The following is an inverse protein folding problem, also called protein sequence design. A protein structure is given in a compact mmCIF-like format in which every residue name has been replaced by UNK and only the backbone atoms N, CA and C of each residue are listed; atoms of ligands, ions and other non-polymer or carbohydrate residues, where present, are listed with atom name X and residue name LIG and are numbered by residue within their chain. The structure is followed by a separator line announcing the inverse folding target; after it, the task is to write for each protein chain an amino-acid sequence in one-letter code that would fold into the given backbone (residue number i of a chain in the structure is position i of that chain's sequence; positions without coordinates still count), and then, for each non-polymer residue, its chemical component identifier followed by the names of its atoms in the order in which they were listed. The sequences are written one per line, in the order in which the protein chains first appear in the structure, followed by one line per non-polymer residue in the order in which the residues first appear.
data_IF_310486965956
#
_entry.id   IF_310486965956
#
_cell.length_a   1.000
_cell.length_b   1.000
_cell.length_c   1.000
_cell.angle_alpha   90.00
_cell.angle_beta   90.00
_cell.angle_gamma   90.00
#
_symmetry.space_group_name_H-M   'P 1'
#
loop_
_entity.id
_entity.type
_entity.pdbx_description
1 polymer ?
#
# COMPACT_ATOMS: atom_id res chain seq x y z
N UNK A 1 -28.11 -19.02 9.79
CA UNK A 1 -28.03 -17.96 9.04
C UNK A 1 -26.20 -18.83 8.17
N UNK A 2 -26.47 -19.45 7.48
CA UNK A 2 -25.69 -19.98 6.31
C UNK A 2 -24.38 -18.84 6.12
N UNK A 3 -23.24 -18.67 6.20
CA UNK A 3 -22.14 -17.81 5.31
C UNK A 3 -22.29 -17.99 3.83
N UNK A 4 -22.50 -18.01 3.28
CA UNK A 4 -22.82 -17.86 1.78
C UNK A 4 -22.47 -17.02 0.74
N UNK A 5 -22.78 -17.20 -0.19
CA UNK A 5 -21.83 -16.22 -1.31
C UNK A 5 -22.97 -14.41 -1.74
N UNK A 6 -23.95 -14.80 -0.82
CA UNK A 6 -24.96 -13.88 -0.71
C UNK A 6 -24.56 -12.54 0.66
N UNK A 7 -22.97 -13.03 1.29
CA UNK A 7 -22.29 -12.13 2.04
C UNK A 7 -21.43 -11.06 1.49
N UNK A 8 -20.97 -11.69 0.22
CA UNK A 8 -20.08 -10.85 -0.77
C UNK A 8 -19.91 -9.47 -0.56
N UNK A 9 -19.71 -8.96 -0.41
CA UNK A 9 -18.86 -7.34 -0.62
C UNK A 9 -19.74 -6.70 0.97
N UNK A 10 -20.53 -7.63 1.94
CA UNK A 10 -20.94 -7.22 3.25
C UNK A 10 -19.75 -7.11 3.95
N UNK A 11 -19.74 -6.23 5.26
CA UNK A 11 -19.01 -6.14 6.04
C UNK A 11 -19.21 -6.97 7.38
N UNK A 12 -18.64 -8.18 7.93
CA UNK A 12 -18.87 -8.53 8.70
C UNK A 12 -17.95 -8.81 10.08
N UNK A 13 -18.74 -9.79 10.97
CA UNK A 13 -17.55 -10.12 12.09
C UNK A 13 -17.90 -11.56 12.13
N UNK A 14 -16.78 -12.56 11.78
CA UNK A 14 -16.70 -14.20 12.04
C UNK A 14 -16.43 -14.41 13.29
N UNK A 15 -16.67 -15.08 14.26
CA UNK A 15 -16.37 -15.83 15.05
C UNK A 15 -15.86 -17.20 14.84
N UNK A 16 -14.80 -17.98 14.96
CA UNK A 16 -14.02 -19.21 14.55
C UNK A 16 -13.56 -19.40 15.53
N UNK A 17 -13.52 -20.98 15.37
CA UNK A 17 -12.72 -21.74 16.58
C UNK A 17 -11.14 -21.94 15.44
N UNK A 18 -9.92 -21.91 16.40
CA UNK A 18 -8.28 -21.67 16.15
C UNK A 18 -7.69 -23.16 16.61
N UNK A 19 -8.33 -24.12 16.73
CA UNK A 19 -7.66 -25.28 17.33
C UNK A 19 -7.42 -25.77 18.88
N UNK A 20 -7.36 -24.71 19.65
CA UNK A 20 -6.62 -24.34 21.17
C UNK A 20 -7.61 -24.57 22.10
N UNK A 21 -7.59 -24.52 23.31
CA UNK A 21 -8.36 -24.46 24.65
C UNK A 21 -8.63 -22.97 24.86
N UNK A 22 -9.68 -22.39 25.17
CA UNK A 22 -10.16 -21.16 25.74
C UNK A 22 -9.16 -20.78 27.02
N UNK A 23 -9.36 -19.34 27.73
CA UNK A 23 -9.10 -18.86 28.53
C UNK A 23 -9.97 -19.89 29.89
N UNK A 24 -11.06 -19.97 29.53
CA UNK A 24 -12.63 -20.44 30.32
C UNK A 24 -12.74 -22.05 30.25
N UNK A 25 -11.53 -22.53 29.50
CA UNK A 25 -11.64 -24.04 29.22
C UNK A 25 -12.26 -24.87 28.32
N UNK A 26 -13.31 -23.77 27.49
CA UNK A 26 -13.86 -24.34 26.59
C UNK A 26 -12.50 -24.05 24.95
N UNK A 27 -13.39 -24.49 23.67
CA UNK A 27 -12.29 -23.99 22.34
C UNK A 27 -12.19 -22.85 22.84
N UNK A 28 -10.79 -22.61 21.77
CA UNK A 28 -10.30 -21.34 21.45
C UNK A 28 -10.86 -20.63 20.18
N UNK A 29 -10.98 -19.38 20.50
CA UNK A 29 -12.05 -18.71 19.28
C UNK A 29 -11.21 -17.26 19.03
N UNK A 30 -11.58 -16.47 17.70
CA UNK A 30 -11.03 -15.59 17.47
C UNK A 30 -12.11 -14.97 16.42
N UNK A 31 -12.02 -13.30 16.89
CA UNK A 31 -12.56 -12.59 15.38
C UNK A 31 -12.14 -12.13 14.63
N UNK A 32 -12.43 -12.31 13.19
CA UNK A 32 -12.34 -11.87 12.38
C UNK A 32 -13.78 -10.58 11.86
N UNK A 33 -13.49 -9.67 11.66
CA UNK A 33 -13.59 -8.06 11.07
C UNK A 33 -13.29 -7.81 9.79
N UNK A 34 -13.85 -7.62 8.61
CA UNK A 34 -13.17 -7.00 7.95
C UNK A 34 -14.85 -7.36 6.14
N UNK A 35 -14.60 -7.08 4.84
CA UNK A 35 -15.21 -6.98 3.72
C UNK A 35 -15.48 -8.65 3.42
N UNK A 36 -16.58 -9.10 3.18
CA UNK A 36 -16.22 -10.72 2.46
C UNK A 36 -15.84 -10.29 0.90
N UNK A 37 -14.99 -10.98 0.67
CA UNK A 37 -14.44 -10.70 -0.85
C UNK A 37 -15.06 -12.22 -0.88
N UNK A 38 -14.64 -13.63 -0.84
CA UNK A 38 -15.63 -14.65 -1.12
C UNK A 38 -15.66 -15.67 -0.42
N UNK A 39 -16.64 -16.39 -1.35
CA UNK A 39 -17.31 -17.38 0.11
C UNK A 39 -17.02 -18.90 -1.36
N UNK A 40 -16.09 -19.23 -0.99
CA UNK A 40 -16.33 -20.87 -1.53
C UNK A 40 -17.06 -22.03 -1.06
N UNK A 41 -16.95 -23.44 -1.24
CA UNK A 41 -18.01 -24.05 -0.58
C UNK A 41 -16.90 -24.44 0.89
N UNK A 42 -16.05 -24.37 1.59
CA UNK A 42 -15.48 -24.59 2.39
C UNK A 42 -15.00 -23.70 2.89
N UNK A 43 -14.54 -21.85 2.70
CA UNK A 43 -13.75 -21.04 3.44
C UNK A 43 -14.58 -19.73 2.96
N UNK A 44 -14.41 -18.93 3.94
CA UNK A 44 -14.76 -17.47 3.64
C UNK A 44 -13.47 -16.60 3.46
N UNK A 45 -13.25 -15.49 2.92
CA UNK A 45 -12.28 -14.54 2.49
C UNK A 45 -12.58 -13.42 2.92
N UNK A 46 -11.94 -12.97 3.74
CA UNK A 46 -12.32 -11.81 4.50
C UNK A 46 -11.37 -10.83 3.82
N UNK A 47 -11.15 -9.45 3.82
CA UNK A 47 -10.55 -8.00 3.12
C UNK A 47 -10.52 -7.65 4.84
N UNK A 48 -9.56 -7.64 5.32
CA UNK A 48 -9.51 -6.77 6.59
C UNK A 48 -9.34 -5.04 6.35
N UNK A 49 -9.18 -4.04 7.47
CA UNK A 49 -9.00 -2.82 7.58
C UNK A 49 -7.71 -2.58 6.86
N UNK A 50 -6.69 -2.83 7.06
CA UNK A 50 -5.48 -2.81 6.18
C UNK A 50 -5.30 -3.07 4.77
N UNK A 51 -6.21 -3.95 4.06
CA UNK A 51 -6.17 -4.66 3.00
C UNK A 51 -5.39 -6.29 2.62
N UNK A 52 -5.02 -6.53 3.80
CA UNK A 52 -4.64 -8.11 4.07
C UNK A 52 -5.67 -8.64 3.65
N UNK A 53 -6.07 -10.04 3.59
CA UNK A 53 -7.22 -11.27 3.50
C UNK A 53 -6.95 -12.04 4.07
N UNK A 54 -7.72 -12.48 5.03
CA UNK A 54 -8.05 -13.56 5.77
C UNK A 54 -9.14 -14.70 5.57
N UNK A 55 -8.68 -16.04 5.35
CA UNK A 55 -9.25 -17.15 5.07
C UNK A 55 -9.72 -17.78 6.69
N UNK A 56 -11.10 -18.64 6.58
CA UNK A 56 -11.72 -18.88 7.60
C UNK A 56 -12.34 -20.18 6.99
N UNK A 57 -11.92 -21.37 7.62
CA UNK A 57 -12.50 -22.57 7.08
C UNK A 57 -14.21 -22.79 7.70
N UNK A 58 -15.12 -22.66 6.76
CA UNK A 58 -16.68 -22.45 7.15
C UNK A 58 -16.82 -23.48 8.11
N UNK A 59 -16.05 -24.86 8.33
CA UNK A 59 -16.58 -25.60 9.39
C UNK A 59 -16.18 -25.16 10.97
N UNK A 60 -15.45 -24.38 10.88
CA UNK A 60 -14.55 -23.61 12.54
C UNK A 60 -15.53 -22.19 12.88
N UNK A 61 -16.40 -22.05 11.74
CA UNK A 61 -17.45 -20.89 12.10
C UNK A 61 -18.64 -21.10 12.73
N UNK A 62 -18.46 -20.20 14.12
CA UNK A 62 -19.26 -20.51 15.48
C UNK A 62 -20.58 -19.92 14.97
N UNK A 63 -20.48 -18.17 15.01
CA UNK A 63 -21.44 -17.14 14.49
C UNK A 63 -20.72 -16.46 13.70
N UNK A 64 -21.65 -15.91 12.67
CA UNK A 64 -21.22 -14.39 12.30
C UNK A 64 -22.64 -13.69 12.66
N UNK A 65 -22.23 -12.36 11.78
CA UNK A 65 -23.29 -11.25 11.28
C UNK A 65 -22.57 -10.13 10.66
N UNK A 66 -23.42 -9.33 10.28
CA UNK A 66 -23.25 -8.46 9.39
C UNK A 66 -22.95 -6.87 10.51
N UNK A 67 -21.99 -6.35 9.74
CA UNK A 67 -21.79 -4.78 10.82
C UNK A 67 -21.87 -3.95 10.15
N UNK A 68 -22.07 -2.60 10.36
CA UNK A 68 -22.10 -1.29 9.68
C UNK A 68 -20.55 -1.36 9.04
N UNK A 69 -21.07 -1.03 7.30
CA UNK A 69 -19.22 -0.50 6.82
C UNK A 69 -18.48 0.49 7.61
N UNK A 70 -18.55 1.35 7.97
CA UNK A 70 -18.55 2.34 8.45
C UNK A 70 -17.70 1.88 10.12
N UNK A 71 -17.29 1.87 11.16
CA UNK A 71 -17.08 1.89 11.94
C UNK A 71 -17.26 2.94 12.88
N UNK A 72 -18.40 2.97 14.12
CA UNK A 72 -18.70 4.15 14.98
C UNK A 72 -17.14 5.18 15.68
N UNK A 73 -16.06 4.63 15.30
CA UNK A 73 -15.23 5.08 16.04
C UNK A 73 -13.90 4.74 15.09
N UNK A 74 -13.24 5.50 14.79
CA UNK A 74 -12.39 5.25 13.40
C UNK A 74 -10.83 5.69 14.05
N UNK A 75 -10.06 4.69 14.24
CA UNK A 75 -8.56 5.13 14.22
C UNK A 75 -7.50 5.74 13.30
N UNK A 76 -7.53 7.26 14.16
CA UNK A 76 -6.63 8.09 13.23
C UNK A 76 -6.02 7.72 12.26
N UNK A 77 -5.67 8.27 11.01
CA UNK A 77 -3.96 7.78 10.19
C UNK A 77 -3.32 8.05 10.72
N UNK A 78 -3.36 9.12 11.49
CA UNK A 78 -1.77 9.37 12.13
C UNK A 78 -1.18 8.56 13.39
N UNK A 79 -2.14 7.70 14.19
CA UNK A 79 -2.19 6.91 14.89
C UNK A 79 -1.26 5.80 14.83
N UNK A 80 -1.70 5.44 13.61
CA UNK A 80 -1.05 3.89 12.87
C UNK A 80 0.01 3.14 12.59
N UNK A 81 0.90 2.63 13.32
CA UNK A 81 1.97 2.14 13.56
C UNK A 81 2.92 1.78 12.18
N UNK A 82 4.17 2.95 11.79
CA UNK A 82 4.90 2.98 10.95
C UNK A 82 4.47 1.62 9.93
N UNK A 83 5.15 0.32 10.67
CA UNK A 83 5.08 -0.97 10.18
C UNK A 83 3.79 -1.22 9.35
N UNK A 84 3.01 -0.81 10.17
CA UNK A 84 1.35 -1.31 9.97
C UNK A 84 0.73 -0.48 8.14
N UNK A 85 1.34 0.57 8.14
CA UNK A 85 0.91 1.73 7.16
C UNK A 85 2.16 1.62 5.92
N UNK A 86 3.52 0.51 6.54
CA UNK A 86 4.48 0.45 5.33
C UNK A 86 3.74 -0.84 4.26
N UNK A 87 3.41 -1.79 5.11
CA UNK A 87 2.46 -2.71 4.83
C UNK A 87 1.26 -2.34 4.10
N UNK A 88 0.30 -1.61 4.13
CA UNK A 88 -0.47 -0.99 3.83
C UNK A 88 -0.36 -0.16 1.73
N UNK A 89 0.78 0.48 2.62
CA UNK A 89 1.68 1.13 1.05
C UNK A 89 1.86 -0.05 -0.01
N UNK A 90 2.47 -0.73 0.48
CA UNK A 90 2.82 -2.16 -0.30
C UNK A 90 2.26 -2.51 -1.63
N UNK A 91 1.14 -2.96 -0.67
CA UNK A 91 -0.22 -3.53 -1.60
C UNK A 91 -0.47 -2.81 -2.28
N UNK A 92 -0.39 -1.18 -1.87
CA UNK A 92 -1.62 0.05 -3.20
C UNK A 92 0.13 0.20 -4.21
N UNK A 93 1.24 -0.39 -4.20
CA UNK A 93 1.66 -0.11 -5.29
C UNK A 93 2.64 -1.99 -5.24
N UNK A 94 2.13 -2.88 -5.91
CA UNK A 94 2.53 -4.27 -5.24
C UNK A 94 3.64 -4.56 -6.41
N UNK A 95 4.27 -5.34 -6.18
CA UNK A 95 5.38 -5.72 -6.87
C UNK A 95 4.75 -7.10 -7.73
N UNK A 96 5.80 -7.79 -9.08
CA UNK A 96 4.80 -8.33 -9.63
C UNK A 96 5.63 -10.04 -8.78
N UNK A 97 6.86 -10.11 -8.09
CA UNK A 97 6.57 -11.35 -7.23
C UNK A 97 7.20 -10.51 -5.75
N UNK A 98 6.49 -11.00 -5.27
CA UNK A 98 6.91 -10.75 -3.97
C UNK A 98 6.90 -12.17 -2.88
N UNK A 99 7.77 -12.03 -1.95
CA UNK A 99 8.10 -13.49 -0.78
C UNK A 99 8.48 -13.00 0.75
N UNK A 100 7.32 -13.47 1.16
CA UNK A 100 7.13 -13.39 3.12
C UNK A 100 8.63 -13.97 3.21
N UNK A 101 9.24 -13.01 4.50
CA UNK A 101 10.31 -13.55 5.39
C UNK A 101 9.66 -12.82 7.00
N UNK A 102 9.31 -14.01 7.06
CA UNK A 102 8.75 -12.96 8.56
C UNK A 102 7.75 -11.96 8.42
N UNK A 103 7.62 -11.04 8.96
CA UNK A 103 6.81 -9.72 8.53
C UNK A 103 7.52 -9.03 7.99
N UNK A 104 9.02 -8.87 7.24
CA UNK A 104 9.55 -8.49 6.16
C UNK A 104 9.28 -9.30 4.45
N UNK A 105 8.97 -8.23 3.87
CA UNK A 105 8.43 -8.53 2.19
C UNK A 105 9.83 -8.37 1.11
N UNK A 106 9.70 -9.13 0.36
CA UNK A 106 10.90 -9.26 -0.64
C UNK A 106 10.57 -9.15 -1.82
N UNK A 107 10.64 -7.97 -2.32
CA UNK A 107 9.53 -7.34 -3.60
C UNK A 107 11.11 -7.82 -5.00
N UNK A 108 10.08 -8.03 -5.71
CA UNK A 108 10.89 -7.87 -7.25
C UNK A 108 9.62 -7.15 -8.49
N UNK A 109 9.89 -6.15 -9.03
CA UNK A 109 9.29 -5.81 -10.57
C UNK A 109 9.94 -4.97 -11.57
N UNK A 110 11.19 -5.96 -11.83
CA UNK A 110 12.08 -5.37 -12.91
C UNK A 110 12.55 -4.23 -12.97
N UNK A 111 12.80 -3.60 -11.79
CA UNK A 111 13.59 -2.06 -11.70
C UNK A 111 12.42 -1.06 -11.71
N UNK A 112 11.17 -1.05 -11.94
CA UNK A 112 10.05 0.12 -12.33
C UNK A 112 10.44 0.87 -11.20
N UNK A 113 10.44 0.62 -10.33
CA UNK A 113 10.47 1.60 -8.72
C UNK A 113 11.64 0.75 -7.55
N UNK A 114 11.69 1.50 -6.63
CA UNK A 114 12.40 0.99 -5.39
C UNK A 114 11.41 0.59 -4.56
N UNK A 115 10.15 1.12 -4.52
CA UNK A 115 9.49 0.96 -3.47
C UNK A 115 8.56 -0.70 -4.02
N UNK A 116 8.58 -0.83 -5.50
CA UNK A 116 8.65 -2.41 -5.95
C UNK A 116 9.81 -3.19 -6.07
N UNK A 117 11.23 -3.08 -5.72
CA UNK A 117 11.81 -3.39 -5.99
C UNK A 117 12.88 -3.52 -4.95
N UNK A 118 12.45 -3.76 -3.48
CA UNK A 118 13.27 -3.50 -2.26
C UNK A 118 12.69 -4.64 -1.33
N UNK A 119 13.53 -4.98 -0.32
CA UNK A 119 13.02 -5.45 0.69
C UNK A 119 12.05 -4.41 1.78
N UNK A 120 10.94 -4.46 1.96
CA UNK A 120 10.13 -3.86 2.90
C UNK A 120 10.65 -4.29 4.34
N UNK A 121 11.34 -3.75 4.88
CA UNK A 121 11.36 -4.01 6.60
C UNK A 121 10.48 -3.77 7.66
N UNK A 122 9.68 -4.95 8.09
CA UNK A 122 8.65 -4.40 8.73
C UNK A 122 9.08 -5.15 10.04
N UNK A 123 8.38 -4.98 10.76
CA UNK A 123 8.43 -6.08 12.41
C UNK A 123 9.59 -6.84 12.36
N UNK A 124 9.49 -8.44 12.55
CA UNK A 124 10.40 -8.96 13.14
C UNK A 124 10.61 -10.17 11.34
N UNK A 125 12.25 -10.53 11.07
CA UNK A 125 11.85 -11.22 10.26
C UNK A 125 11.58 -13.12 10.29
N UNK A 126 11.63 -13.07 11.79
CA UNK A 126 10.99 -14.43 11.92
C UNK A 126 12.54 -15.35 12.53
N UNK A 127 13.41 -14.71 11.82
CA UNK A 127 14.77 -15.24 12.40
C UNK A 127 16.08 -14.38 12.45
N UNK A 128 17.28 -14.79 13.13
CA UNK A 128 18.32 -14.01 13.52
C UNK A 128 18.88 -13.22 11.98
N UNK A 129 18.87 -11.72 12.74
CA UNK A 129 18.95 -10.65 11.86
C UNK A 129 19.83 -11.08 10.61
N UNK A 130 21.21 -11.60 11.00
CA UNK A 130 22.61 -11.99 10.26
C UNK A 130 21.71 -12.83 8.70
N UNK A 131 21.00 -14.04 9.19
CA UNK A 131 20.37 -15.23 8.45
C UNK A 131 19.51 -14.29 7.41
N UNK A 132 18.53 -13.41 7.91
CA UNK A 132 17.99 -12.53 7.33
C UNK A 132 18.21 -11.96 6.19
N UNK A 133 19.56 -11.06 6.38
CA UNK A 133 20.41 -10.21 5.70
C UNK A 133 20.91 -11.12 4.45
N UNK A 134 21.04 -12.39 4.94
CA UNK A 134 21.49 -13.49 4.15
C UNK A 134 20.66 -14.01 3.06
N UNK A 135 19.33 -14.07 3.31
CA UNK A 135 17.93 -14.24 2.64
C UNK A 135 17.58 -13.43 1.55
N UNK A 136 18.04 -12.15 1.86
CA UNK A 136 17.99 -10.63 1.37
C UNK A 136 18.54 -10.62 0.18
N UNK A 137 20.03 -11.19 0.55
CA UNK A 137 20.87 -10.95 -0.72
C UNK A 137 20.61 -11.85 -1.86
N UNK A 138 20.48 -12.80 -1.09
CA UNK A 138 20.49 -14.10 -2.01
C UNK A 138 19.00 -13.99 -3.21
N UNK A 139 18.14 -13.56 -2.51
CA UNK A 139 17.07 -13.12 -3.51
C UNK A 139 17.21 -12.09 -4.54
N UNK A 140 17.64 -11.12 -4.13
CA UNK A 140 18.36 -10.52 -5.20
C UNK A 140 18.96 -10.55 -6.14
N UNK A 141 20.48 -11.23 -5.88
CA UNK A 141 21.53 -12.01 -6.54
C UNK A 141 20.58 -12.95 -7.55
N UNK A 142 19.57 -14.01 -7.44
CA UNK A 142 19.10 -14.62 -8.38
C UNK A 142 18.50 -13.70 -9.10
N UNK A 143 17.69 -12.87 -9.03
CA UNK A 143 17.22 -11.62 -9.82
C UNK A 143 18.17 -10.81 -10.69
N UNK A 144 19.46 -10.81 -10.57
CA UNK A 144 20.57 -10.25 -11.15
C UNK A 144 19.86 -8.48 -10.56
N UNK A 145 19.64 -8.89 -8.93
CA UNK A 145 18.96 -7.17 -9.01
C UNK A 145 19.97 -6.42 -7.63
N UNK A 146 19.78 -5.10 -7.60
CA UNK A 146 20.70 -4.43 -6.56
C UNK A 146 19.44 -4.91 -4.96
N UNK A 147 20.40 -5.39 -4.11
CA UNK A 147 19.79 -5.48 -3.00
C UNK A 147 19.66 -3.90 -2.16
N UNK A 148 18.18 -3.80 -2.26
CA UNK A 148 17.93 -2.22 -1.31
C UNK A 148 16.54 -2.59 -0.23
N UNK A 149 16.85 -2.34 0.95
CA UNK A 149 16.01 -2.18 2.06
C UNK A 149 15.54 -1.08 2.34
N UNK A 150 13.56 -0.89 2.19
CA UNK A 150 13.31 -0.02 2.25
C UNK A 150 12.69 -0.10 4.08
N UNK A 151 13.41 1.26 4.70
CA UNK A 151 13.28 1.18 6.48
C UNK A 151 12.35 2.08 6.84
N UNK A 152 11.95 2.22 7.94
CA UNK A 152 11.76 3.43 8.45
C UNK A 152 12.72 3.95 9.18
N UNK A 153 13.06 5.59 9.15
CA UNK A 153 14.15 6.35 9.89
C UNK A 153 13.98 6.05 11.44
N UNK A 154 15.23 6.08 11.80
CA UNK A 154 14.80 5.51 13.41
C UNK A 154 13.92 4.35 14.16
N UNK A 155 13.73 3.52 13.24
CA UNK A 155 13.20 2.32 14.02
C UNK A 155 14.45 1.69 14.19
N UNK A 156 14.25 -0.16 14.74
CA UNK A 156 15.18 -0.85 15.62
C UNK A 156 15.76 -1.39 14.12
N UNK A 157 15.09 -1.59 13.36
CA UNK A 157 15.56 -2.26 12.20
C UNK A 157 16.54 -1.49 11.42
N UNK A 158 15.97 0.35 11.05
CA UNK A 158 17.11 1.37 10.33
C UNK A 158 18.63 1.05 11.14
N UNK A 159 18.40 0.59 12.81
CA UNK A 159 19.93 0.93 13.30
C UNK A 159 20.98 -0.40 13.03
N UNK A 160 20.26 -1.76 13.07
CA UNK A 160 20.48 -2.94 12.73
C UNK A 160 20.71 -2.89 11.30
N UNK A 161 20.31 -2.45 10.00
CA UNK A 161 20.97 -2.41 9.20
C UNK A 161 22.29 -1.55 8.93
N UNK A 162 22.17 -0.49 9.62
CA UNK A 162 23.16 0.50 9.76
C UNK A 162 24.46 0.19 10.61
N UNK A 163 24.05 -1.32 11.43
CA UNK A 163 24.97 -2.07 12.05
C UNK A 163 25.86 -2.34 11.48
N UNK A 164 25.02 -3.02 10.32
CA UNK A 164 25.44 -4.24 9.26
C UNK A 164 26.06 -3.71 8.15
N UNK A 165 26.60 -2.57 8.45
CA UNK A 165 27.01 -1.97 7.05
C UNK A 165 26.07 -1.35 5.66
N UNK A 166 24.84 -1.29 6.25
CA UNK A 166 24.23 -0.66 4.89
C UNK A 166 23.92 0.79 4.94
N UNK A 167 24.00 1.27 3.78
CA UNK A 167 24.30 2.78 4.28
C UNK A 167 23.26 3.28 3.22
N UNK A 168 22.81 4.60 3.66
CA UNK A 168 21.30 4.87 2.63
C UNK A 168 21.71 5.27 1.58
N UNK A 169 21.24 5.33 0.75
CA UNK A 169 21.27 5.26 -0.87
C UNK A 169 20.98 7.42 -1.32
N UNK A 170 21.68 7.63 -2.11
CA UNK A 170 21.67 8.91 -2.02
C UNK A 170 20.57 9.72 -3.65
N UNK A 171 19.92 10.50 -3.43
CA UNK A 171 19.65 11.47 -4.59
C UNK A 171 17.52 11.04 -4.66
N UNK A 172 17.42 10.59 -5.77
CA UNK A 172 16.06 10.42 -5.72
C UNK A 172 15.57 8.59 -5.44
N UNK A 173 16.41 7.77 -5.25
CA UNK A 173 15.90 6.87 -4.50
C UNK A 173 16.62 6.81 -2.64
N UNK A 174 16.60 8.19 -2.16
CA UNK A 174 16.93 8.29 -0.96
C UNK A 174 16.13 8.33 0.11
N UNK A 175 14.74 7.98 -0.13
CA UNK A 175 13.44 7.77 0.46
C UNK A 175 12.97 9.17 0.18
N UNK A 176 11.60 8.90 1.02
CA UNK A 176 10.35 9.90 1.29
C UNK A 176 9.95 9.84 2.67
N UNK A 177 9.10 11.09 2.88
CA UNK A 177 8.10 11.34 3.93
C UNK A 177 7.07 10.73 3.28
N UNK A 178 6.13 10.00 4.46
CA UNK A 178 4.84 9.25 4.47
C UNK A 178 3.91 10.55 4.75
N UNK A 179 2.67 10.96 3.90
CA UNK A 179 1.76 11.69 4.50
C UNK A 179 0.30 10.88 4.68
N UNK A 180 0.20 11.67 5.95
CA UNK A 180 -1.35 10.81 5.68
C UNK A 180 -2.36 11.88 6.38
N UNK A 181 -3.64 11.58 6.12
CA UNK A 181 -5.11 12.04 5.98
C UNK A 181 -6.31 11.02 6.61
N UNK A 182 -7.15 11.57 7.56
CA UNK A 182 -8.39 11.45 7.47
C UNK A 182 -9.90 11.65 6.57
N UNK A 183 -10.30 10.95 5.74
CA UNK A 183 -10.65 11.70 5.27
C UNK A 183 -12.39 12.24 5.25
N UNK A 184 -12.69 13.31 4.60
CA UNK A 184 -13.64 14.25 4.98
C UNK A 184 -14.68 13.35 4.67
N UNK A 185 -16.25 13.56 4.84
CA UNK A 185 -17.38 13.56 4.41
C UNK A 185 -17.22 13.72 2.73
N UNK A 186 -16.96 14.49 2.13
CA UNK A 186 -17.29 14.90 0.35
C UNK A 186 -16.20 15.55 0.10
N UNK A 187 -16.01 14.96 -0.94
CA UNK A 187 -14.93 15.36 -2.07
C UNK A 187 -15.37 15.42 -3.80
N UNK A 188 -15.32 16.40 -4.44
CA UNK A 188 -15.91 16.71 -5.31
C UNK A 188 -15.06 16.26 -6.71
N UNK A 189 -15.34 15.66 -7.37
CA UNK A 189 -14.93 14.79 -8.86
C UNK A 189 -15.72 15.62 -9.82
N UNK A 190 -14.55 16.08 -10.76
CA UNK A 190 -14.83 17.12 -11.61
C UNK A 190 -15.18 16.36 -12.57
N UNK A 191 -16.16 17.30 -13.42
CA UNK A 191 -17.13 16.61 -14.68
C UNK A 191 -15.96 16.42 -15.73
N UNK A 192 -15.31 17.25 -16.11
CA UNK A 192 -14.46 16.61 -17.43
C UNK A 192 -13.04 15.90 -16.97
N UNK A 193 -13.12 15.53 -15.66
CA UNK A 193 -12.32 14.19 -15.53
C UNK A 193 -12.43 12.88 -15.93
N UNK A 194 -11.55 12.14 -16.35
CA UNK A 194 -11.89 10.62 -17.00
C UNK A 194 -11.15 10.30 -15.91
N UNK A 195 -11.59 9.01 -15.58
CA UNK A 195 -11.50 8.28 -14.33
C UNK A 195 -11.55 6.34 -14.81
N UNK A 196 -10.27 6.08 -15.40
CA UNK A 196 -10.40 4.75 -15.77
C UNK A 196 -9.92 3.81 -14.43
N UNK A 197 -9.72 2.24 -14.73
CA UNK A 197 -9.33 1.39 -13.93
C UNK A 197 -8.27 0.76 -14.48
N UNK A 198 -7.04 1.41 -16.23
CA UNK A 198 -6.53 0.98 -16.50
C UNK A 198 -5.82 1.78 -17.15
N UNK A 199 -4.34 1.98 -16.82
CA UNK A 199 -3.72 3.43 -17.32
C UNK A 199 -3.21 3.34 -18.53
N UNK A 200 -4.28 3.88 -19.80
CA UNK A 200 -4.29 3.61 -20.89
C UNK A 200 -2.88 4.62 -21.55
N UNK A 201 -2.58 4.02 -22.78
CA UNK A 201 -1.15 4.74 -23.61
C UNK A 201 -0.63 6.56 -23.42
N UNK A 202 -2.24 7.04 -23.48
CA UNK A 202 -2.07 8.37 -23.32
C UNK A 202 -1.15 8.63 -21.66
N UNK A 203 -2.19 8.34 -20.70
CA UNK A 203 -1.76 8.42 -19.38
C UNK A 203 -0.05 7.67 -19.23
N UNK A 204 -0.08 6.84 -19.19
CA UNK A 204 1.35 6.59 -19.27
C UNK A 204 2.21 7.10 -20.08
N UNK A 205 2.26 7.65 -20.61
CA UNK A 205 3.45 8.81 -21.76
C UNK A 205 2.97 10.05 -21.16
N UNK A 206 1.84 10.37 -20.66
CA UNK A 206 2.21 11.87 -19.80
C UNK A 206 2.85 11.25 -18.56
N UNK A 207 2.89 10.07 -18.10
CA UNK A 207 4.01 10.03 -16.80
C UNK A 207 5.41 9.75 -16.91
N UNK A 208 5.76 9.24 -18.50
CA UNK A 208 6.76 9.50 -18.58
C UNK A 208 8.36 8.79 -18.31
N UNK A 209 8.19 8.23 -17.08
CA UNK A 209 9.05 7.31 -16.26
C UNK A 209 8.50 6.23 -16.77
N UNK A 210 8.60 5.57 -17.48
CA UNK A 210 8.11 4.18 -18.00
C UNK A 210 9.64 3.22 -19.03
N UNK A 211 10.70 2.74 -19.09
CA UNK A 211 11.06 2.05 -19.45
C UNK A 211 10.73 0.62 -20.17
N UNK A 212 9.47 0.92 -19.45
CA UNK A 212 9.38 -1.13 -19.99
C UNK A 212 7.89 -0.84 -19.99
N UNK A 213 6.74 -0.35 -20.67
CA UNK A 213 5.43 -0.14 -19.88
C UNK A 213 4.45 -1.46 -19.85
N UNK A 214 4.89 -2.49 -20.22
CA UNK A 214 4.35 -3.97 -19.83
C UNK A 214 4.46 -4.08 -18.27
N UNK A 215 6.02 -4.11 -17.74
CA UNK A 215 6.30 -3.84 -16.68
C UNK A 215 5.52 -2.68 -15.45
N UNK A 216 5.39 -1.77 -15.98
CA UNK A 216 5.06 -0.43 -15.47
C UNK A 216 3.29 -0.85 -15.10
N UNK A 217 2.34 -1.12 -16.27
CA UNK A 217 1.38 -1.70 -16.23
C UNK A 217 1.05 -2.88 -14.78
N UNK A 218 1.94 -3.75 -15.39
CA UNK A 218 1.76 -5.05 -14.36
C UNK A 218 1.86 -4.37 -12.53
N UNK A 219 2.77 -3.31 -12.35
CA UNK A 219 2.54 -2.82 -10.52
C UNK A 219 1.77 -1.57 -10.99
N UNK A 220 1.30 -0.82 -11.69
CA UNK A 220 0.37 0.47 -11.74
C UNK A 220 -1.27 -0.41 -11.63
N UNK A 221 -1.53 -0.89 -12.28
CA UNK A 221 -2.51 -1.76 -12.28
C UNK A 221 -3.14 -3.10 -11.47
N UNK A 222 -2.17 -3.04 -10.94
CA UNK A 222 -1.90 -4.78 -10.22
C UNK A 222 -3.09 -4.46 -8.68
N UNK A 223 -3.13 -3.67 -7.95
CA UNK A 223 -4.04 -3.70 -7.11
C UNK A 223 -5.50 -3.69 -7.58
N UNK A 224 -6.18 -4.82 -6.66
CA UNK A 224 -7.53 -4.96 -6.60
C UNK A 224 -8.70 -3.79 -6.98
N UNK A 225 -8.35 -2.52 -6.50
CA UNK A 225 -9.21 -1.18 -6.60
C UNK A 225 -7.71 0.18 -6.99
N UNK A 226 -7.98 0.31 -8.30
CA UNK A 226 -7.17 1.25 -8.81
C UNK A 226 -7.63 2.13 -9.76
N UNK A 227 -7.55 3.61 -9.69
CA UNK A 227 -7.99 4.11 -11.06
C UNK A 227 -7.16 5.81 -10.99
N UNK A 228 -7.03 5.42 -12.65
CA UNK A 228 -6.13 6.75 -13.11
C UNK A 228 -6.68 7.73 -13.47
N UNK A 229 -6.54 8.76 -13.01
CA UNK A 229 -7.42 10.10 -13.83
C UNK A 229 -6.56 10.82 -14.27
N UNK A 230 -7.53 11.36 -15.09
CA UNK A 230 -6.82 12.19 -16.29
C UNK A 230 -7.67 13.18 -16.56
N UNK A 231 -7.03 14.41 -17.51
CA UNK A 231 -8.01 15.87 -17.68
C UNK A 231 -7.12 16.34 -19.18
N UNK A 232 -7.93 16.60 -20.13
CA UNK A 232 -7.81 17.21 -20.84
C UNK A 232 -7.68 16.25 -22.19
N UNK A 233 -7.54 16.77 -23.36
CA UNK A 233 -7.52 16.06 -24.62
C UNK A 233 -6.70 17.20 -25.66
N UNK A 234 -5.84 16.91 -25.77
CA UNK A 234 -4.55 15.86 -25.14
C UNK A 234 -4.43 16.07 -23.39
N UNK A 235 -4.29 14.38 -23.18
CA UNK A 235 -4.18 14.71 -21.20
C UNK A 235 -3.02 15.69 -20.85
N UNK A 236 -3.70 17.03 -19.93
CA UNK A 236 -2.72 17.34 -19.78
C UNK A 236 -2.17 17.71 -17.86
N UNK A 237 -3.09 16.72 -17.43
CA UNK A 237 -3.05 16.39 -16.04
C UNK A 237 -3.48 15.10 -15.53
N UNK A 238 -2.88 14.02 -14.76
CA UNK A 238 -2.76 12.40 -14.08
C UNK A 238 -2.94 12.84 -12.85
N UNK A 239 -3.55 11.73 -12.45
CA UNK A 239 -3.11 10.87 -11.23
C UNK A 239 -3.27 9.78 -11.09
N UNK A 240 -2.80 8.72 -10.19
CA UNK A 240 -3.63 7.23 -9.71
C UNK A 240 -3.73 7.47 -8.26
N UNK A 241 -5.01 6.68 -8.10
CA UNK A 241 -5.23 6.52 -6.87
C UNK A 241 -5.52 4.63 -6.19
N UNK A 242 -5.38 3.93 -5.31
CA UNK A 242 -5.60 2.53 -4.90
C UNK A 242 -6.73 2.90 -4.02
N UNK A 243 -6.93 1.87 -3.56
CA UNK A 243 -8.01 1.40 -2.26
C UNK A 243 -7.28 0.01 -1.73
N UNK A 244 -6.84 0.31 -0.27
CA UNK A 244 -6.49 -0.87 -0.06
C UNK A 244 -6.68 -1.10 1.36
N UNK A 245 -7.99 -1.77 1.39
CA UNK A 245 -8.73 -1.57 3.07
C UNK A 245 -9.57 -0.71 2.85
N UNK A 246 -8.96 0.25 4.10
CA UNK A 246 -9.94 1.68 3.92
C UNK A 246 -8.83 2.73 3.70
N UNK A 247 -7.72 2.14 3.38
CA UNK A 247 -6.75 3.67 2.70
C UNK A 247 -6.78 3.99 1.38
N UNK A 248 -6.52 5.12 1.00
CA UNK A 248 -6.76 5.59 -0.20
C UNK A 248 -5.11 6.01 -0.44
N UNK A 249 -4.43 5.53 -1.97
CA UNK A 249 -3.03 5.83 -1.79
C UNK A 249 -2.87 6.56 -3.44
N UNK A 250 -2.63 7.60 -2.99
CA UNK A 250 -2.12 9.03 -4.34
C UNK A 250 -1.02 8.54 -4.21
N UNK A 251 -0.59 8.65 -6.16
CA UNK A 251 0.77 8.87 -6.22
C UNK A 251 0.12 8.90 -7.79
N UNK A 252 1.83 9.84 -8.59
CA UNK A 252 1.75 10.06 -9.90
C UNK A 252 0.40 10.88 -10.26
N UNK A 253 0.69 11.83 -9.39
CA UNK A 253 -0.28 13.32 -9.52
C UNK A 253 0.97 14.34 -10.08
N UNK A 254 0.35 14.41 -11.79
CA UNK A 254 1.09 15.49 -12.70
C UNK A 254 0.37 16.40 -13.59
N UNK A 255 0.94 17.59 -13.47
CA UNK A 255 0.49 18.12 -14.17
C UNK A 255 1.42 19.35 -15.69
N UNK A 256 1.01 18.63 -16.96
CA UNK A 256 1.92 19.38 -18.07
C UNK A 256 2.15 21.11 -17.59
N UNK A 257 3.82 21.13 -17.72
CA UNK A 257 4.49 22.32 -17.22
C UNK A 257 3.52 23.85 -18.08
N UNK A 258 3.16 23.55 -19.44
CA UNK A 258 2.67 24.41 -20.08
C UNK A 258 0.76 25.16 -19.34
N UNK A 259 0.64 23.97 -18.71
CA UNK A 259 -0.75 23.56 -18.08
C UNK A 259 -1.15 24.01 -16.68
N UNK A 260 0.10 24.43 -15.98
CA UNK A 260 -0.06 24.69 -14.41
C UNK A 260 -0.39 26.06 -14.66
N UNK A 261 -0.82 25.47 -12.88
CA UNK A 261 -1.32 27.41 -12.17
C UNK A 261 -2.78 27.11 -12.84
N UNK A 262 -3.20 26.99 -13.00
CA UNK A 262 -4.56 26.75 -13.54
C UNK A 262 -5.32 25.54 -12.83
N UNK A 263 -5.11 25.45 -11.28
CA UNK A 263 -5.58 24.09 -10.31
C UNK A 263 -5.95 22.83 -11.46
N UNK A 264 -5.16 22.51 -11.83
CA UNK A 264 -5.67 21.21 -12.61
C UNK A 264 -5.00 20.06 -11.30
N UNK A 265 -4.20 20.08 -10.87
CA UNK A 265 -3.76 19.18 -9.48
C UNK A 265 -4.60 19.03 -8.42
N UNK A 266 -5.05 19.98 -8.06
CA UNK A 266 -6.56 20.09 -7.05
C UNK A 266 -7.65 19.46 -7.32
N UNK A 267 -8.00 19.34 -9.04
CA UNK A 267 -9.01 18.86 -9.51
C UNK A 267 -8.52 17.22 -9.84
N UNK A 268 -7.30 16.73 -9.82
CA UNK A 268 -7.25 15.60 -10.01
C UNK A 268 -7.04 14.91 -8.31
N UNK A 269 -6.65 15.47 -7.45
CA UNK A 269 -6.70 14.99 -6.12
C UNK A 269 -8.49 14.91 -5.79
N UNK A 270 -8.87 15.86 -5.93
CA UNK A 270 -10.55 16.22 -5.57
C UNK A 270 -10.87 14.70 -6.25
N UNK A 271 -10.66 14.48 -7.37
CA UNK A 271 -11.35 13.08 -7.99
C UNK A 271 -11.52 12.14 -7.86
N UNK A 272 -9.67 11.74 -8.00
CA UNK A 272 -8.97 10.39 -6.65
C UNK A 272 -9.43 10.51 -5.13
N UNK A 273 -10.07 11.51 -4.55
CA UNK A 273 -10.13 11.17 -3.42
C UNK A 273 -12.24 11.09 -3.26
N UNK A 274 -12.83 11.69 -3.80
CA UNK A 274 -13.94 11.11 -4.29
C UNK A 274 -14.36 9.60 -4.89
N UNK A 275 -13.29 9.23 -5.72
CA UNK A 275 -13.24 8.11 -6.28
C UNK A 275 -13.27 6.94 -5.11
N UNK A 276 -11.75 7.36 -4.21
CA UNK A 276 -11.57 6.13 -3.11
C UNK A 276 -12.55 6.35 -1.69
N UNK A 277 -13.07 7.12 -1.66
CA UNK A 277 -14.24 7.34 -0.59
C UNK A 277 -15.47 6.41 -1.19
N UNK A 278 -15.74 6.64 -2.72
CA UNK A 278 -16.91 5.75 -3.44
C UNK A 278 -16.83 4.30 -3.16
N UNK A 279 -15.20 3.82 -3.42
CA UNK A 279 -14.48 2.63 -3.07
C UNK A 279 -14.38 2.37 -1.88
N UNK A 280 -14.61 3.33 -0.74
CA UNK A 280 -14.92 2.76 0.99
C UNK A 280 -13.67 3.14 1.53
N UNK A 281 -12.85 4.05 0.99
CA UNK A 281 -11.76 4.34 1.81
C UNK A 281 -12.05 5.79 2.86
N UNK A 282 -11.40 5.87 4.25
CA UNK A 282 -11.71 6.72 4.85
C UNK A 282 -10.29 7.30 5.17
N UNK A 283 -9.64 6.62 5.12
CA UNK A 283 -8.22 7.13 5.30
C UNK A 283 -7.45 8.03 3.58
N UNK A 284 -5.93 8.70 3.87
CA UNK A 284 -5.26 8.19 2.54
C UNK A 284 -3.90 8.74 3.09
N UNK A 285 -3.17 8.17 2.32
CA UNK A 285 -1.63 8.26 2.16
C UNK A 285 -0.98 8.17 0.95
N UNK A 286 -0.11 9.53 1.05
CA UNK A 286 0.92 9.44 -0.17
C UNK A 286 2.41 9.09 0.12
N UNK A 287 3.90 9.60 -0.55
CA UNK A 287 4.68 9.16 -0.29
C UNK A 287 5.80 9.99 -1.26
N UNK A 288 6.23 10.84 -0.75
CA UNK A 288 7.10 12.15 -1.59
C UNK A 288 8.05 12.42 -1.13
N UNK A 289 9.17 12.78 -2.09
CA UNK A 289 10.52 13.19 -1.43
C UNK A 289 9.92 14.68 -0.36
N UNK A 290 11.07 14.66 0.47
CA UNK A 290 11.01 16.07 1.47
C UNK A 290 10.98 17.75 1.03
N UNK A 291 12.26 17.50 -0.18
CA UNK A 291 12.40 18.27 -0.64
C UNK A 291 11.36 18.22 -1.67
N UNK A 292 10.12 17.64 -1.94
CA UNK A 292 9.10 18.14 -3.29
C UNK A 292 8.00 19.22 -2.79
N UNK A 293 8.26 20.21 -2.39
CA UNK A 293 7.54 21.07 -1.47
C UNK A 293 6.26 21.29 -2.20
N UNK A 294 6.49 21.62 -3.38
CA UNK A 294 5.07 21.68 -4.50
C UNK A 294 4.01 20.80 -3.78
N UNK A 295 4.52 19.14 -4.40
CA UNK A 295 3.61 18.42 -3.59
C UNK A 295 3.13 18.82 -2.27
N UNK A 296 3.55 18.82 -1.04
CA UNK A 296 3.25 19.21 0.20
C UNK A 296 2.66 19.87 0.37
N UNK A 297 2.93 21.37 -0.55
CA UNK A 297 2.07 22.62 -0.70
C UNK A 297 0.45 22.20 -0.93
N UNK A 298 0.70 21.28 -2.13
CA UNK A 298 -1.03 20.73 -2.57
C UNK A 298 -1.88 20.15 -1.62
N UNK A 299 -1.03 18.76 -0.69
CA UNK A 299 -1.56 17.83 -0.48
C UNK A 299 -2.48 18.75 1.31
N UNK A 300 -1.36 19.97 2.23
CA UNK A 300 -2.18 20.26 3.19
C UNK A 300 -3.44 20.51 3.50
N UNK A 301 -3.91 21.16 1.75
CA UNK A 301 -5.41 21.87 2.36
C UNK A 301 -6.68 20.46 2.66
N UNK A 302 -5.75 19.35 2.71
CA UNK A 302 -7.14 18.00 2.51
C UNK A 302 -6.25 17.45 3.99
N UNK A 303 -5.81 18.20 4.67
CA UNK A 303 -5.73 17.58 5.73
C UNK A 303 -4.22 16.82 6.39
N UNK A 304 -3.70 16.24 4.97
CA UNK A 304 -2.29 15.44 5.16
C UNK A 304 -1.42 16.17 6.30
N UNK A 305 -0.96 15.46 6.99
CA UNK A 305 0.31 15.47 7.78
C UNK A 305 1.36 14.59 7.66
N UNK A 306 2.28 15.05 8.04
CA UNK A 306 3.58 13.75 8.20
C UNK A 306 3.77 12.93 8.80
N UNK A 307 3.53 11.49 8.81
CA UNK A 307 3.51 10.59 9.51
C UNK A 307 4.86 10.25 10.14
N UNK A 308 5.91 9.54 8.82
CA UNK A 308 7.40 9.41 9.25
C UNK A 308 7.98 9.02 8.04
N UNK A 309 9.57 9.28 8.45
CA UNK A 309 10.41 8.96 6.96
C UNK A 309 10.45 7.34 6.52
N UNK A 310 10.70 7.15 5.68
CA UNK A 310 11.45 5.72 5.07
C UNK A 310 12.80 6.29 4.17
N UNK A 311 13.99 5.47 4.49
CA UNK A 311 15.12 5.50 3.89
C UNK A 311 15.01 4.20 2.56
N UNK A 312 15.79 3.90 1.91
CA UNK A 312 16.34 2.81 1.39
C UNK A 312 17.78 2.55 1.51
N UNK A 313 18.39 1.57 1.80
CA UNK A 313 19.70 1.03 2.65
C UNK A 313 20.24 0.78 1.29
N UNK A 314 21.43 0.65 1.12
CA UNK A 314 22.22 -0.94 0.24
C UNK A 314 23.30 -1.45 0.98
N UNK A 315 23.61 -2.45 0.51
CA UNK A 315 24.91 -2.83 0.84
C UNK A 315 26.34 -2.16 0.93
N UNK A 316 27.19 -1.68 1.94
CA UNK A 316 28.34 -1.13 1.66
C UNK A 316 29.39 -1.74 1.00
N UNK A 317 30.11 -1.00 0.42
CA UNK A 317 31.02 -1.40 -0.63
C UNK A 317 31.72 -2.55 -0.38
N UNK A 318 31.85 -3.04 1.14
CA UNK A 318 32.75 -4.26 1.58
C UNK A 318 31.75 -5.25 1.20
N UNK A 319 30.54 -5.52 1.12
CA UNK A 319 29.84 -6.55 0.65
C UNK A 319 29.87 -7.07 -0.50
N UNK A 320 30.84 -7.03 -1.59
CA UNK A 320 31.26 -7.18 -2.86
C UNK A 320 32.06 -8.75 -2.72
N UNK A 321 31.04 -9.68 -3.26
CA UNK A 321 31.02 -10.98 -4.02
C UNK A 321 32.00 -11.69 -4.17
N UNK A 322 31.23 -12.94 -2.89
CA UNK A 322 31.66 -13.64 -2.93
C UNK A 322 30.67 -15.26 -3.74
#
# INVERSE_FOLDING_TARGET
MTLDAAAVGARIVVRHETGGTGPTGGPQMTDVVGHVRAVDDSVVTVELRDGSTRSVELSTVVTWKRVPDRPVRRRRAVAIDPDELTRITSRGWPAVESVALGDWELRHAGRFTGRANSVAVTGSPGLPFAEALDRVLAFYRERSAPALAQVVVGSENDRLLAAAGWTPTAGYHGGAVVQVADLGASYTSDAVARVSPTADDEWLSHYGRVDDPASARAVMEGPARVAFVSIGAPTVAIGRVVVTGEWAGLSAVEVDVAARRQGLARRIVETSLAWAASEGADKAYLQTMRSNTAALALYRPYGFVDHHDYVYREPGTGFSQG
#
